data_IF_470766449204
#
_entry.id   IF_470766449204
#
_cell.length_a   1.000
_cell.length_b   1.000
_cell.length_c   1.000
_cell.angle_alpha   90.00
_cell.angle_beta   90.00
_cell.angle_gamma   90.00
#
_symmetry.space_group_name_H-M   'P 1'
#
loop_
_entity.id
_entity.type
_entity.pdbx_description
1 polymer ?
#
# COMPACT_ATOMS: atom_id res chain seq x y z
N UNK A 1 -2.17 -41.92 -44.01
CA UNK A 1 -1.14 -41.74 -43.08
C UNK A 1 -1.67 -41.14 -42.43
N UNK A 2 -2.83 -41.11 -41.07
CA UNK A 2 -3.34 -40.20 -40.32
C UNK A 2 -2.35 -39.52 -39.54
N UNK A 3 -1.92 -38.37 -39.42
CA UNK A 3 -0.74 -37.79 -37.95
C UNK A 3 -1.70 -37.38 -36.70
N UNK A 4 -1.97 -38.11 -36.21
CA UNK A 4 -2.86 -37.86 -35.03
C UNK A 4 -1.89 -36.78 -34.10
N UNK A 5 -2.42 -35.95 -33.89
CA UNK A 5 -2.44 -35.19 -32.60
C UNK A 5 -2.08 -34.99 -31.82
N UNK A 6 -1.07 -35.27 -31.05
CA UNK A 6 -1.15 -35.89 -29.51
C UNK A 6 -1.13 -34.36 -28.89
N UNK A 7 -2.23 -34.00 -28.52
CA UNK A 7 -2.63 -33.02 -27.25
C UNK A 7 -1.59 -33.15 -25.91
N UNK A 8 -0.89 -32.20 -25.72
CA UNK A 8 -0.34 -32.68 -24.50
C UNK A 8 -1.47 -31.75 -23.70
N UNK A 9 -1.72 -33.05 -23.00
CA UNK A 9 -2.93 -33.20 -22.46
C UNK A 9 -2.12 -32.28 -20.83
N UNK A 10 -2.16 -30.75 -20.48
CA UNK A 10 -1.36 -30.36 -19.45
C UNK A 10 -2.27 -31.30 -18.03
N UNK A 11 -1.41 -31.67 -17.36
CA UNK A 11 -1.65 -32.21 -16.26
C UNK A 11 -2.45 -31.43 -15.31
N UNK A 12 -3.65 -31.41 -14.78
CA UNK A 12 -4.14 -30.83 -13.50
C UNK A 12 -3.99 -30.44 -12.80
N UNK A 13 -3.31 -29.39 -12.43
CA UNK A 13 -2.73 -29.20 -10.89
C UNK A 13 -3.15 -30.02 -9.92
N UNK A 14 -2.49 -30.72 -8.97
CA UNK A 14 -2.60 -31.80 -7.86
C UNK A 14 -3.08 -30.59 -6.61
N UNK A 15 -3.66 -31.26 -5.38
CA UNK A 15 -4.41 -30.93 -4.45
C UNK A 15 -3.35 -29.11 -4.31
N UNK A 16 -4.53 -28.46 -3.12
CA UNK A 16 -3.18 -27.23 -2.94
C UNK A 16 -2.06 -26.85 -2.68
N UNK A 17 -0.92 -26.17 -2.83
CA UNK A 17 0.26 -26.60 -2.53
C UNK A 17 0.70 -25.04 -1.85
N UNK A 18 0.84 -24.92 -0.97
CA UNK A 18 1.25 -23.91 -0.04
C UNK A 18 3.07 -23.38 -0.50
N UNK A 19 3.75 -24.55 -1.19
CA UNK A 19 5.00 -24.31 -1.15
C UNK A 19 4.83 -23.44 -2.44
N UNK A 20 3.80 -24.07 -3.73
CA UNK A 20 3.76 -23.46 -5.21
C UNK A 20 3.28 -22.10 -4.94
N UNK A 21 2.13 -21.70 -3.97
CA UNK A 21 2.18 -20.87 -3.69
C UNK A 21 3.22 -19.64 -3.19
N UNK A 22 3.64 -19.71 -2.50
CA UNK A 22 5.37 -19.50 -2.12
C UNK A 22 5.85 -18.87 -2.88
N UNK A 23 6.15 -19.81 -3.86
CA UNK A 23 6.97 -19.76 -5.14
C UNK A 23 6.65 -18.65 -5.92
N UNK A 24 5.85 -18.58 -6.56
CA UNK A 24 4.46 -17.95 -7.28
C UNK A 24 4.45 -16.02 -6.51
N UNK A 25 4.57 -16.04 -5.55
CA UNK A 25 4.50 -15.01 -4.39
C UNK A 25 6.08 -13.89 -4.54
N UNK A 26 6.82 -15.12 -4.26
CA UNK A 26 8.71 -14.82 -4.88
C UNK A 26 8.79 -14.13 -6.23
N UNK A 27 8.44 -15.06 -6.93
CA UNK A 27 8.46 -14.61 -8.34
C UNK A 27 7.60 -13.28 -8.59
N UNK A 28 6.75 -13.09 -8.14
CA UNK A 28 5.66 -11.97 -8.49
C UNK A 28 6.71 -10.54 -8.06
N UNK A 29 7.24 -10.84 -6.49
CA UNK A 29 7.81 -9.90 -5.52
C UNK A 29 9.35 -9.63 -6.63
N UNK A 30 9.96 -10.78 -7.26
CA UNK A 30 10.67 -10.29 -8.37
C UNK A 30 10.96 -9.61 -9.22
N UNK A 31 9.85 -9.91 -9.82
CA UNK A 31 9.20 -9.00 -11.12
C UNK A 31 9.28 -7.59 -11.13
N UNK A 32 8.47 -6.96 -9.05
CA UNK A 32 8.44 -5.92 -8.93
C UNK A 32 10.10 -5.67 -8.85
N UNK A 33 10.76 -5.83 -7.92
CA UNK A 33 11.91 -5.56 -8.22
C UNK A 33 12.41 -5.21 -9.10
N UNK A 34 12.87 -6.01 -10.29
CA UNK A 34 13.51 -6.18 -11.46
C UNK A 34 12.97 -5.50 -12.59
N UNK A 35 11.45 -4.96 -12.42
CA UNK A 35 10.90 -4.11 -13.09
C UNK A 35 10.41 -5.01 -14.97
N UNK A 36 10.58 -6.41 -14.44
CA UNK A 36 9.73 -7.51 -15.15
C UNK A 36 8.31 -7.49 -15.49
N UNK A 37 6.97 -6.82 -16.08
CA UNK A 37 6.12 -6.60 -16.21
C UNK A 37 5.61 -7.33 -16.42
N UNK A 38 5.86 -7.96 -17.51
CA UNK A 38 5.42 -9.52 -17.95
C UNK A 38 5.65 -10.66 -17.18
N UNK A 39 6.64 -10.89 -16.04
CA UNK A 39 6.68 -12.04 -15.35
C UNK A 39 5.74 -11.29 -14.17
N UNK A 40 5.52 -10.21 -13.85
CA UNK A 40 4.40 -9.88 -13.04
C UNK A 40 2.93 -10.23 -13.09
N UNK A 41 2.57 -10.20 -14.43
CA UNK A 41 1.36 -10.32 -15.05
C UNK A 41 1.24 -11.08 -15.58
N UNK A 42 2.25 -12.37 -15.61
CA UNK A 42 1.86 -13.91 -15.79
C UNK A 42 1.72 -14.85 -14.50
N UNK A 43 1.72 -13.92 -13.58
CA UNK A 43 1.16 -14.53 -12.14
C UNK A 43 -0.26 -14.35 -11.93
N UNK A 44 -0.86 -13.63 -13.00
CA UNK A 44 -2.44 -13.42 -12.64
C UNK A 44 -2.80 -13.92 -13.96
N UNK A 45 -2.38 -14.39 -15.42
CA UNK A 45 -3.13 -14.45 -16.52
C UNK A 45 -4.22 -15.35 -16.92
N UNK A 46 -4.48 -16.06 -15.93
CA UNK A 46 -6.04 -17.03 -15.71
C UNK A 46 -7.03 -16.20 -15.01
N UNK A 47 -6.51 -14.94 -14.24
CA UNK A 47 -7.78 -14.27 -13.64
C UNK A 47 -8.82 -13.50 -14.45
N UNK A 48 -9.98 -13.54 -14.16
CA UNK A 48 -10.72 -12.38 -15.02
C UNK A 48 -10.00 -11.14 -15.23
N UNK A 49 -10.63 -10.17 -16.40
CA UNK A 49 -9.61 -9.44 -16.68
C UNK A 49 -9.90 -8.46 -15.69
N UNK A 50 -10.96 -8.03 -15.29
CA UNK A 50 -11.24 -7.03 -14.24
C UNK A 50 -10.03 -7.23 -13.33
N UNK A 51 -9.51 -8.36 -12.72
CA UNK A 51 -8.46 -8.20 -11.89
C UNK A 51 -7.32 -8.15 -12.30
N UNK A 52 -7.19 -8.98 -13.51
CA UNK A 52 -5.71 -8.31 -14.21
C UNK A 52 -5.49 -7.04 -14.71
N UNK A 53 -6.29 -6.17 -14.81
CA UNK A 53 -6.37 -4.61 -15.19
C UNK A 53 -6.07 -4.32 -13.90
N UNK A 54 -6.97 -4.29 -12.86
CA UNK A 54 -6.44 -3.98 -11.64
C UNK A 54 -4.96 -4.30 -11.00
N UNK A 55 -4.54 -5.43 -11.37
CA UNK A 55 -2.88 -5.45 -10.88
C UNK A 55 -1.85 -5.37 -12.04
N UNK A 56 -2.22 -5.06 -13.05
CA UNK A 56 -1.74 -4.18 -13.96
C UNK A 56 -0.93 -2.64 -13.76
N UNK A 57 -2.18 -1.93 -12.81
CA UNK A 57 -2.11 -0.78 -12.28
C UNK A 57 -1.55 -0.78 -10.73
N UNK A 58 -1.91 -1.81 -10.31
CA UNK A 58 -1.09 -1.62 -8.87
C UNK A 58 0.32 -1.92 -9.28
N UNK A 59 0.93 -2.70 -10.58
CA UNK A 59 2.05 -2.72 -10.65
C UNK A 59 2.84 -1.36 -11.45
N UNK A 60 2.10 -0.73 -11.90
CA UNK A 60 2.84 0.85 -12.75
C UNK A 60 2.65 1.88 -11.78
N UNK A 61 1.74 1.52 -10.42
CA UNK A 61 1.98 1.80 -9.49
C UNK A 61 3.07 1.88 -8.80
N UNK A 62 3.29 0.78 -8.08
CA UNK A 62 4.80 0.42 -7.48
C UNK A 62 5.87 0.33 -8.36
N UNK A 63 5.91 0.83 -9.43
CA UNK A 63 7.26 1.25 -10.23
C UNK A 63 7.34 3.07 -10.38
N UNK A 64 6.43 3.30 -9.69
CA UNK A 64 6.49 5.32 -9.26
C UNK A 64 6.95 5.51 -7.69
N UNK A 65 7.08 3.77 -7.01
CA UNK A 65 7.14 4.32 -5.62
C UNK A 65 8.66 3.97 -5.62
N UNK A 66 9.39 4.77 -4.67
CA UNK A 66 10.75 4.52 -4.25
C UNK A 66 11.06 3.77 -3.66
N UNK A 67 10.91 2.37 -4.01
CA UNK A 67 11.08 1.29 -3.25
C UNK A 67 12.67 0.69 -2.85
N UNK A 68 12.69 0.39 -1.78
CA UNK A 68 14.54 -0.16 -1.08
C UNK A 68 13.66 -1.56 -0.97
N UNK A 69 12.42 -2.41 -0.27
CA UNK A 69 11.90 -3.45 -0.35
C UNK A 69 10.83 -3.44 -0.61
N UNK A 70 10.10 -5.23 -1.43
CA UNK A 70 9.43 -5.47 -1.73
C UNK A 70 9.06 -7.21 -1.36
N UNK A 71 8.45 -7.68 -0.74
CA UNK A 71 8.10 -8.69 -0.52
C UNK A 71 6.70 -9.57 -0.16
N UNK A 72 6.36 -10.23 -0.84
CA UNK A 72 4.74 -11.00 -0.51
C UNK A 72 5.34 -12.23 -0.33
N UNK A 73 4.57 -12.70 1.32
CA UNK A 73 4.57 -13.80 2.01
C UNK A 73 3.51 -14.19 2.50
N UNK A 74 3.62 -15.27 2.08
CA UNK A 74 1.89 -16.15 2.74
C UNK A 74 2.01 -16.57 4.22
N UNK A 75 1.00 -16.04 4.68
CA UNK A 75 0.97 -16.48 6.12
C UNK A 75 0.27 -17.93 6.81
N UNK A 76 -0.88 -17.67 5.50
CA UNK A 76 -1.61 -19.26 6.27
C UNK A 76 -2.49 -19.60 4.83
N UNK A 77 -3.23 -20.24 4.78
CA UNK A 77 -4.47 -21.02 4.34
C UNK A 77 -5.48 -20.43 4.74
N UNK A 78 -6.50 -19.75 4.45
CA UNK A 78 -7.79 -19.31 4.77
C UNK A 78 -8.92 -20.27 4.69
N UNK A 79 -8.59 -20.92 3.30
CA UNK A 79 -9.69 -21.44 2.64
C UNK A 79 -9.12 -22.81 1.65
N UNK A 80 -9.33 -23.84 1.19
CA UNK A 80 -9.24 -24.59 0.49
C UNK A 80 -10.40 -25.52 0.38
N UNK A 81 -10.79 -25.24 -1.16
CA UNK A 81 -12.59 -25.77 -1.04
C UNK A 81 -12.46 -26.06 -3.19
N UNK A 82 -12.27 -27.39 -3.07
CA UNK A 82 -12.24 -27.92 -4.73
C UNK A 82 -11.23 -27.31 -5.20
N UNK A 83 -11.36 -26.94 -6.47
CA UNK A 83 -9.92 -26.64 -7.17
C UNK A 83 -9.29 -25.04 -6.75
N UNK A 84 -9.84 -24.62 -5.77
CA UNK A 84 -9.36 -23.48 -5.29
C UNK A 84 -8.91 -23.15 -3.27
N UNK A 85 -7.91 -21.81 -3.57
CA UNK A 85 -7.58 -21.82 -2.52
C UNK A 85 -7.46 -20.40 -1.84
N UNK A 86 -8.08 -20.05 -0.95
CA UNK A 86 -7.77 -18.63 -0.66
C UNK A 86 -6.33 -18.63 0.46
N UNK A 87 -5.46 -17.53 0.08
CA UNK A 87 -4.43 -17.67 1.20
C UNK A 87 -4.26 -15.96 1.93
N UNK A 88 -3.67 -16.35 3.07
CA UNK A 88 -3.60 -15.05 3.92
C UNK A 88 -2.45 -14.27 3.32
N UNK A 89 -2.11 -13.42 2.52
CA UNK A 89 -0.42 -13.21 2.49
C UNK A 89 -0.13 -11.58 3.47
N UNK A 90 1.21 -11.63 3.50
CA UNK A 90 1.78 -10.21 4.06
C UNK A 90 2.20 -9.95 2.80
N UNK A 91 1.97 -8.62 2.68
CA UNK A 91 2.99 -7.67 1.88
C UNK A 91 3.70 -6.71 2.55
N UNK A 92 5.33 -6.92 2.43
CA UNK A 92 5.59 -5.89 3.09
C UNK A 92 6.68 -4.98 2.25
N UNK A 93 6.83 -3.62 2.38
CA UNK A 93 7.50 -3.10 2.01
C UNK A 93 8.76 -1.84 2.35
N UNK A 94 9.38 -1.32 1.46
CA UNK A 94 10.22 0.07 2.39
C UNK A 94 10.07 1.46 1.11
N UNK A 95 9.81 2.47 1.92
CA UNK A 95 10.19 3.74 1.52
C UNK A 95 11.80 4.39 1.14
N UNK A 96 12.57 4.08 0.17
CA UNK A 96 13.51 4.71 0.42
C UNK A 96 14.34 5.86 0.95
N UNK A 97 15.05 6.18 1.97
CA UNK A 97 15.24 7.43 3.03
C UNK A 97 14.59 7.51 3.63
N UNK A 98 12.90 7.03 3.56
CA UNK A 98 11.78 7.60 4.77
C UNK A 98 11.22 6.83 5.76
N UNK A 99 11.48 5.44 5.00
CA UNK A 99 10.74 4.27 5.81
C UNK A 99 11.91 4.19 7.09
N UNK A 100 11.89 3.49 8.49
CA UNK A 100 13.15 2.83 9.07
C UNK A 100 13.23 1.39 8.67
N UNK A 101 11.91 0.93 9.03
CA UNK A 101 11.46 -0.35 8.80
C UNK A 101 10.46 -1.00 7.79
N UNK A 102 10.59 -1.91 7.44
CA UNK A 102 9.45 -2.31 6.81
C UNK A 102 7.66 -1.89 6.93
N UNK A 103 7.18 -2.01 6.40
CA UNK A 103 5.98 -1.31 6.11
C UNK A 103 5.29 -2.84 6.24
N UNK A 104 3.65 -3.00 6.72
CA UNK A 104 3.52 -4.53 6.36
C UNK A 104 1.70 -4.24 6.13
N UNK A 105 1.34 -4.73 4.96
CA UNK A 105 -0.21 -5.10 4.71
C UNK A 105 -0.63 -6.61 4.66
N UNK A 106 -1.88 -6.72 5.16
CA UNK A 106 -2.29 -7.99 4.90
C UNK A 106 -2.93 -7.91 3.04
N UNK A 107 -2.93 -9.34 2.90
CA UNK A 107 -3.68 -8.89 1.68
C UNK A 107 -4.35 -10.71 1.34
N UNK A 108 -5.25 -10.92 0.38
CA UNK A 108 -5.69 -12.27 0.40
C UNK A 108 -6.01 -12.39 -1.12
N UNK A 109 -5.96 -13.85 -1.28
CA UNK A 109 -5.82 -13.91 -2.50
C UNK A 109 -6.07 -15.19 -2.80
N UNK A 110 -7.16 -15.42 -4.36
CA UNK A 110 -7.42 -16.41 -4.70
C UNK A 110 -6.48 -17.70 -5.57
N UNK A 111 -6.22 -18.60 -5.82
CA UNK A 111 -5.32 -19.76 -6.17
C UNK A 111 -6.31 -20.70 -6.83
N UNK A 112 -5.70 -20.99 -8.21
CA UNK A 112 -6.61 -21.91 -8.83
C UNK A 112 -5.33 -22.69 -9.58
N UNK A 113 -5.86 -23.75 -10.24
CA UNK A 113 -4.98 -24.71 -10.68
C UNK A 113 -4.86 -24.01 -12.07
N UNK A 114 -3.43 -23.62 -13.09
CA UNK A 114 -3.13 -23.50 -13.91
C UNK A 114 -2.68 -24.63 -14.88
N UNK A 115 -2.03 -24.22 -15.80
CA UNK A 115 -1.23 -25.27 -16.56
C UNK A 115 0.06 -25.67 -16.26
N UNK A 116 0.25 -26.37 -15.23
CA UNK A 116 1.29 -27.50 -14.90
C UNK A 116 1.97 -26.68 -13.15
N UNK A 117 0.80 -25.17 -13.10
CA UNK A 117 1.35 -25.16 -11.41
C UNK A 117 -0.21 -24.65 -11.05
N UNK A 118 0.19 -23.55 -9.67
CA UNK A 118 -1.01 -22.91 -9.35
C UNK A 118 -1.11 -21.26 -9.63
N UNK A 119 -2.04 -20.62 -10.02
CA UNK A 119 -1.81 -19.00 -10.40
C UNK A 119 -2.70 -18.78 -9.63
N UNK A 120 -3.04 -17.25 -9.63
CA UNK A 120 -3.42 -16.26 -8.97
C UNK A 120 -4.62 -16.03 -10.07
N UNK A 121 -6.37 -16.43 -8.80
CA UNK A 121 -7.11 -16.37 -10.14
C UNK A 121 -7.80 -15.03 -9.35
N UNK A 122 -7.67 -14.73 -8.48
CA UNK A 122 -8.43 -13.08 -7.77
C UNK A 122 -8.02 -12.40 -6.57
N UNK A 123 -8.65 -11.98 -6.14
CA UNK A 123 -8.92 -11.25 -4.36
C UNK A 123 -9.62 -12.40 -3.47
N UNK A 124 -9.31 -12.29 -2.24
CA UNK A 124 -10.39 -12.98 -1.26
C UNK A 124 -11.75 -12.09 -0.97
N UNK A 125 -12.14 -11.36 -1.79
CA UNK A 125 -13.63 -10.45 -1.65
C UNK A 125 -14.65 -11.63 -1.80
N UNK A 126 -14.89 -12.52 -3.16
CA UNK A 126 -16.39 -13.44 -2.67
C UNK A 126 -16.34 -14.37 -1.58
N UNK A 127 -15.20 -14.48 -0.78
CA UNK A 127 -14.67 -15.84 0.23
C UNK A 127 -15.01 -14.30 1.41
N UNK A 128 -15.71 -13.75 1.70
CA UNK A 128 -15.62 -12.40 2.95
C UNK A 128 -13.99 -11.61 3.39
N UNK A 129 -13.34 -11.98 2.64
CA UNK A 129 -12.20 -11.59 3.21
C UNK A 129 -12.14 -10.25 2.41
N UNK A 130 -11.09 -9.03 3.11
CA UNK A 130 -11.26 -7.88 2.95
C UNK A 130 -9.44 -7.47 3.33
N UNK A 131 -9.33 -6.67 1.75
CA UNK A 131 -7.48 -6.40 2.39
C UNK A 131 -7.07 -5.12 3.34
N UNK A 132 -6.15 -5.40 3.41
CA UNK A 132 -5.47 -3.93 4.25
C UNK A 132 -5.31 -2.85 2.97
N UNK A 133 -6.07 -1.35 2.82
CA UNK A 133 -5.48 -0.81 1.51
C UNK A 133 -4.50 -0.15 1.91
N UNK A 134 -3.91 0.12 0.60
CA UNK A 134 -2.51 1.38 0.39
C UNK A 134 -2.81 1.99 -0.84
N UNK A 135 -2.18 3.13 -0.54
CA UNK A 135 -2.01 3.98 -1.42
C UNK A 135 -1.78 3.60 -3.15
N UNK A 136 -0.95 2.12 -3.21
CA UNK A 136 -1.14 1.70 -4.80
C UNK A 136 -2.10 1.13 -5.19
N UNK A 137 -3.32 1.09 -4.74
CA UNK A 137 -4.72 0.54 -4.82
C UNK A 137 -5.79 1.96 -5.37
N UNK A 138 -5.44 2.43 -5.48
CA UNK A 138 -5.60 4.10 -5.92
C UNK A 138 -5.73 3.75 -7.27
N UNK A 139 -6.09 5.30 -7.95
CA UNK A 139 -6.15 5.57 -9.51
C UNK A 139 -4.48 5.55 -9.73
N UNK A 140 -3.97 5.93 -10.89
CA UNK A 140 -2.55 6.04 -11.35
C UNK A 140 -1.71 7.25 -10.74
N UNK A 141 -1.04 6.77 -9.80
CA UNK A 141 -0.18 7.55 -8.94
C UNK A 141 0.58 8.35 -9.74
N UNK A 142 1.04 9.57 -8.80
CA UNK A 142 2.34 10.35 -9.13
C UNK A 142 2.88 10.12 -7.44
N UNK A 143 4.60 10.33 -7.51
CA UNK A 143 5.17 10.39 -6.49
C UNK A 143 5.92 11.86 -6.07
N UNK A 144 6.33 12.88 -5.82
CA UNK A 144 6.75 13.86 -5.41
C UNK A 144 7.55 13.56 -4.45
N UNK A 145 8.78 13.70 -4.61
CA UNK A 145 10.35 13.88 -3.84
C UNK A 145 10.96 15.27 -3.68
N UNK A 146 10.27 15.96 -2.59
CA UNK A 146 10.90 17.15 -1.97
C UNK A 146 12.10 16.95 -0.98
N UNK A 147 12.75 18.42 -0.50
CA UNK A 147 13.72 18.09 0.17
C UNK A 147 13.91 16.97 1.31
N UNK A 148 12.34 17.18 2.31
CA UNK A 148 11.82 15.97 3.43
C UNK A 148 10.81 15.59 3.27
N UNK A 149 10.43 15.83 2.51
CA UNK A 149 9.01 15.46 2.13
C UNK A 149 8.65 14.01 1.00
N UNK A 150 7.91 13.22 1.24
CA UNK A 150 7.16 12.08 0.02
C UNK A 150 6.24 12.70 -0.25
N UNK A 151 5.73 13.10 -1.40
CA UNK A 151 4.08 12.88 -1.60
C UNK A 151 3.87 11.89 -2.54
N UNK A 152 2.58 10.97 -2.33
CA UNK A 152 2.47 9.82 -3.18
C UNK A 152 0.76 10.00 -2.97
N UNK A 153 0.40 9.99 -4.47
CA UNK A 153 -1.31 9.92 -4.71
C UNK A 153 -1.43 9.93 -6.31
N UNK A 154 -2.86 10.00 -6.14
CA UNK A 154 -3.27 10.41 -7.76
C UNK A 154 -4.19 11.51 -7.66
N UNK A 155 -3.95 12.26 -6.58
CA UNK A 155 -5.03 13.32 -6.05
C UNK A 155 -3.94 14.61 -7.15
N UNK A 156 -4.51 15.56 -7.65
CA UNK A 156 -3.84 17.08 -7.71
C UNK A 156 -3.31 17.77 -7.00
N UNK A 157 -2.40 18.84 -7.49
CA UNK A 157 -1.19 19.89 -6.47
C UNK A 157 -0.52 19.00 -5.66
N UNK A 158 0.22 17.77 -5.63
CA UNK A 158 1.07 17.01 -4.89
C UNK A 158 2.45 17.87 -4.61
N UNK A 159 2.67 18.66 -5.60
CA UNK A 159 3.41 19.76 -5.35
C UNK A 159 3.51 20.19 -4.71
N UNK A 160 2.34 20.99 -4.23
CA UNK A 160 2.11 22.25 -3.79
C UNK A 160 2.16 22.17 -2.16
N UNK A 161 1.71 20.61 -2.08
CA UNK A 161 1.47 20.05 -0.34
C UNK A 161 3.10 19.69 -0.32
N UNK A 162 3.97 18.89 -0.80
CA UNK A 162 5.34 18.72 -1.06
C UNK A 162 5.93 19.70 -0.36
N UNK A 163 6.03 21.31 -1.23
CA UNK A 163 6.71 22.62 -0.81
C UNK A 163 6.46 23.39 0.22
N UNK A 164 4.93 22.71 1.00
CA UNK A 164 4.62 23.18 2.42
C UNK A 164 5.13 22.49 3.56
N UNK A 165 4.73 21.04 3.48
CA UNK A 165 5.77 19.95 3.99
C UNK A 165 6.99 20.46 4.40
N UNK A 166 8.06 20.40 3.40
CA UNK A 166 9.30 20.84 3.33
C UNK A 166 9.69 22.10 3.85
N UNK A 167 8.50 23.23 3.50
CA UNK A 167 8.45 24.82 4.73
C UNK A 167 8.27 24.29 5.78
N UNK A 168 7.63 23.52 6.22
CA UNK A 168 7.10 22.96 7.51
C UNK A 168 8.17 22.35 8.43
N UNK A 169 8.97 21.18 7.96
CA UNK A 169 10.19 20.87 8.86
C UNK A 169 11.20 21.66 9.21
N UNK A 170 11.25 22.77 9.30
CA UNK A 170 12.09 23.59 10.00
C UNK A 170 11.57 24.07 10.81
N UNK A 171 10.36 24.74 10.81
CA UNK A 171 9.56 24.95 11.61
C UNK A 171 9.52 24.24 13.09
N UNK A 172 8.80 23.02 12.61
CA UNK A 172 8.10 21.95 13.61
C UNK A 172 9.34 21.43 13.94
N UNK A 173 10.75 21.38 13.67
CA UNK A 173 12.18 21.24 14.38
C UNK A 173 12.55 22.12 15.29
N UNK A 174 12.13 23.30 14.95
CA UNK A 174 12.26 24.91 15.79
C UNK A 174 11.72 24.04 17.37
N UNK A 175 10.67 24.17 17.43
CA UNK A 175 10.21 23.84 18.54
C UNK A 175 10.17 22.80 19.17
N UNK A 176 9.83 21.41 18.42
CA UNK A 176 9.76 20.10 19.01
C UNK A 176 11.61 19.78 19.37
N UNK A 177 12.27 20.12 18.29
CA UNK A 177 13.47 19.59 18.73
C UNK A 177 14.21 18.86 17.72
N UNK A 178 15.22 18.01 17.50
CA UNK A 178 15.64 17.17 16.28
C UNK A 178 15.81 16.11 16.31
N UNK A 179 14.89 15.40 17.81
CA UNK A 179 15.17 14.08 18.08
C UNK A 179 13.81 13.09 17.20
N UNK A 180 13.36 13.31 15.91
CA UNK A 180 12.74 12.83 14.86
C UNK A 180 13.40 12.62 13.42
N UNK A 181 13.01 12.30 12.77
CA UNK A 181 13.66 12.02 11.62
C UNK A 181 13.61 12.87 10.51
N UNK A 182 13.10 14.35 10.83
CA UNK A 182 12.98 15.54 10.35
C UNK A 182 12.14 15.11 8.53
N UNK A 183 11.74 14.32 8.08
CA UNK A 183 10.59 13.45 7.20
C UNK A 183 9.85 13.01 7.46
N UNK A 184 9.30 13.22 5.97
CA UNK A 184 7.44 12.92 6.23
C UNK A 184 6.81 12.28 4.59
N UNK A 185 6.30 11.31 5.03
CA UNK A 185 5.47 10.83 4.10
C UNK A 185 4.43 11.28 3.71
N UNK A 186 3.32 11.91 2.81
CA UNK A 186 2.07 11.87 2.56
C UNK A 186 1.39 11.47 2.02
N UNK A 187 0.13 10.57 1.94
CA UNK A 187 -0.71 10.18 1.06
C UNK A 187 -1.81 10.75 0.71
N UNK A 188 -1.85 10.82 -0.26
CA UNK A 188 -2.45 12.08 -1.50
C UNK A 188 -4.32 10.91 -2.36
N UNK A 189 -4.73 10.37 -1.79
CA UNK A 189 -5.77 9.93 -2.82
C UNK A 189 -6.48 10.54 -3.30
N UNK A 190 -6.96 10.32 -4.71
CA UNK A 190 -7.77 11.02 -5.12
C UNK A 190 -9.62 10.94 -4.50
N UNK A 191 -9.86 9.59 -4.32
CA UNK A 191 -10.70 9.02 -3.25
C UNK A 191 -11.15 9.31 -1.65
N UNK A 192 -11.96 9.80 -1.43
CA UNK A 192 -11.62 10.61 -0.10
C UNK A 192 -12.66 8.93 0.93
N UNK A 193 -12.62 7.42 -0.01
CA UNK A 193 -13.09 6.13 0.80
C UNK A 193 -11.37 5.75 0.68
N UNK A 194 -10.95 5.66 0.31
CA UNK A 194 -9.21 5.29 0.07
C UNK A 194 -8.66 5.86 1.30
N UNK A 195 -9.08 7.33 1.52
CA UNK A 195 -8.12 8.12 2.34
C UNK A 195 -8.57 7.69 3.75
N UNK A 196 -9.89 7.53 4.07
CA UNK A 196 -10.25 6.52 5.13
C UNK A 196 -10.16 5.07 5.39
N UNK A 197 -9.97 4.33 4.48
CA UNK A 197 -9.05 3.53 4.80
C UNK A 197 -7.90 3.11 4.91
N UNK A 198 -6.93 4.21 4.37
CA UNK A 198 -5.28 4.36 4.74
C UNK A 198 -5.37 4.94 6.08
N UNK A 199 -6.50 5.86 6.68
CA UNK A 199 -6.49 5.85 8.34
C UNK A 199 -6.18 5.15 9.31
N UNK A 200 -7.12 4.01 9.12
CA UNK A 200 -7.26 2.82 9.03
C UNK A 200 -8.86 2.33 10.06
N UNK A 201 -9.01 1.10 10.76
CA UNK A 201 -10.20 1.15 10.40
C UNK A 201 -11.05 2.00 12.06
N UNK A 202 -12.37 2.48 11.42
CA UNK A 202 -13.12 3.50 12.18
C UNK A 202 -12.76 4.85 12.47
N UNK A 203 -12.01 5.21 11.51
CA UNK A 203 -11.72 6.53 10.82
C UNK A 203 -12.52 7.38 9.84
N UNK A 204 -13.01 8.36 9.76
CA UNK A 204 -13.73 8.72 8.74
C UNK A 204 -12.70 10.27 8.08
N UNK A 205 -12.36 10.43 7.18
CA UNK A 205 -11.43 11.56 6.52
C UNK A 205 -12.54 12.98 5.71
N UNK A 206 -13.80 12.30 5.69
CA UNK A 206 -14.79 12.79 4.74
C UNK A 206 -14.79 14.99 5.56
N UNK A 207 -14.28 14.82 6.60
CA UNK A 207 -14.76 16.38 6.99
C UNK A 207 -12.97 16.97 7.26
N UNK A 208 -11.97 15.85 7.57
CA UNK A 208 -10.74 16.15 8.30
C UNK A 208 -9.92 16.20 6.68
N UNK A 209 -9.22 17.04 7.16
CA UNK A 209 -7.89 17.32 5.77
C UNK A 209 -7.08 17.00 6.03
N UNK A 210 -6.49 16.59 6.93
CA UNK A 210 -5.41 15.81 6.80
C UNK A 210 -5.16 14.95 8.28
N UNK A 211 -4.37 14.14 8.58
CA UNK A 211 -4.39 12.79 9.49
C UNK A 211 -2.91 12.80 9.71
N UNK A 212 -2.33 12.33 10.70
CA UNK A 212 -1.20 11.66 10.75
C UNK A 212 -1.33 10.32 11.68
N UNK A 213 -1.06 9.28 10.42
CA UNK A 213 -1.27 7.80 11.48
C UNK A 213 -0.02 7.20 10.81
N UNK A 214 0.04 5.85 11.93
CA UNK A 214 0.54 4.77 11.76
C UNK A 214 0.70 3.64 10.81
N UNK A 215 1.84 3.64 9.53
CA UNK A 215 1.33 2.34 9.08
C UNK A 215 2.18 1.36 9.66
N UNK A 216 1.38 0.13 9.36
CA UNK A 216 1.84 -1.10 10.29
C UNK A 216 2.85 -1.67 10.08
N UNK A 217 3.99 -2.12 10.99
CA UNK A 217 5.09 -2.39 10.86
C UNK A 217 4.66 -4.30 10.50
N UNK A 218 6.23 -4.68 9.83
CA UNK A 218 6.43 -6.10 9.46
C UNK A 218 6.93 -6.99 10.19
N UNK A 219 6.55 -6.63 11.85
CA UNK A 219 7.01 -7.18 13.11
C UNK A 219 6.82 -6.35 14.37
N UNK A 220 7.63 -6.93 15.27
CA UNK A 220 7.03 -5.98 16.68
C UNK A 220 7.83 -4.38 16.93
N UNK A 221 8.19 -4.23 15.65
CA UNK A 221 8.39 -2.59 15.45
C UNK A 221 7.42 -1.48 15.37
N UNK A 222 7.79 -0.24 15.51
CA UNK A 222 6.49 0.73 15.89
C UNK A 222 5.73 0.97 14.91
N UNK A 223 5.77 0.79 13.76
CA UNK A 223 5.37 0.77 12.09
C UNK A 223 6.66 2.48 12.07
N UNK A 224 5.83 2.93 10.61
CA UNK A 224 6.41 4.22 9.70
C UNK A 224 4.71 4.99 9.91
N UNK A 225 5.36 6.77 10.19
CA UNK A 225 4.57 7.66 10.41
C UNK A 225 4.05 7.72 9.00
N UNK A 226 2.80 8.34 8.49
CA UNK A 226 2.55 8.68 7.50
C UNK A 226 1.49 9.96 7.58
N UNK A 227 1.06 11.01 6.61
CA UNK A 227 0.39 11.69 6.56
C UNK A 227 -0.86 11.39 5.90
N UNK A 228 -2.37 11.14 6.05
CA UNK A 228 -3.33 11.00 4.73
C UNK A 228 -3.76 12.14 4.72
N UNK A 229 -3.96 12.48 3.13
CA UNK A 229 -4.57 14.09 2.68
C UNK A 229 -5.72 13.87 2.29
N UNK A 230 -6.71 14.27 2.47
CA UNK A 230 -8.17 14.19 2.26
C UNK A 230 -7.95 15.48 0.98
N UNK A 231 -8.64 14.97 -0.62
CA UNK A 231 -8.33 15.50 -1.08
C UNK A 231 -9.98 16.73 -1.16
N UNK A 232 -11.04 16.19 -0.75
CA UNK A 232 -11.92 16.89 -0.86
C UNK A 232 -11.64 18.24 0.24
N UNK A 233 -11.66 17.91 1.38
CA UNK A 233 -11.36 18.54 2.86
C UNK A 233 -10.58 19.95 2.95
N UNK A 234 -8.98 19.18 2.74
CA UNK A 234 -8.08 19.36 2.18
C UNK A 234 -8.07 21.12 0.67
N UNK A 235 -8.50 20.05 -0.28
CA UNK A 235 -9.37 21.77 -1.34
C UNK A 235 -9.87 22.84 -1.10
N UNK A 236 -10.84 22.67 0.05
CA UNK A 236 -11.49 23.94 0.58
C UNK A 236 -10.75 24.60 1.28
N UNK A 237 -10.17 24.70 1.83
CA UNK A 237 -9.13 25.33 2.52
C UNK A 237 -8.31 26.30 1.98
N UNK A 238 -7.75 27.46 2.38
CA UNK A 238 -7.38 28.41 1.95
C UNK A 238 -6.00 27.87 2.37
N UNK A 239 -5.27 29.37 1.95
CA UNK A 239 -3.62 29.21 1.90
C UNK A 239 -2.94 28.89 3.04
N UNK A 240 -3.40 29.46 4.01
CA UNK A 240 -2.73 29.72 5.48
C UNK A 240 -3.59 28.69 6.51
N UNK A 241 -5.06 27.97 5.73
CA UNK A 241 -5.21 26.52 6.79
C UNK A 241 -5.03 25.70 6.28
N UNK A 242 -4.19 25.56 4.42
CA UNK A 242 -3.23 24.43 4.75
C UNK A 242 -2.33 24.27 4.80
N UNK A 243 -1.51 25.73 5.12
CA UNK A 243 -0.16 25.25 6.10
C UNK A 243 -0.08 25.04 7.32
N UNK A 244 -1.50 25.48 8.46
CA UNK A 244 -1.76 25.01 9.59
C UNK A 244 -2.02 23.70 9.60
N UNK A 245 -2.72 22.97 9.25
CA UNK A 245 -2.84 21.79 8.87
C UNK A 245 -1.79 20.82 8.54
N UNK A 246 -1.29 20.82 7.97
CA UNK A 246 -0.23 20.15 7.51
C UNK A 246 0.93 20.63 8.16
N UNK A 247 1.30 21.44 9.06
CA UNK A 247 1.88 21.70 9.94
C UNK A 247 1.93 21.33 11.16
N UNK A 248 0.57 21.11 11.59
CA UNK A 248 0.07 20.60 12.64
C UNK A 248 0.12 18.86 12.42
N UNK A 249 -0.35 18.28 11.48
CA UNK A 249 0.15 16.43 11.26
C UNK A 249 1.50 16.45 11.21
N UNK A 250 2.59 17.20 10.50
CA UNK A 250 4.05 17.28 10.88
C UNK A 250 4.36 17.20 12.04
N UNK A 251 3.80 18.00 13.26
CA UNK A 251 3.99 17.81 14.75
C UNK A 251 3.47 16.68 15.46
N UNK A 252 2.32 16.03 15.13
CA UNK A 252 2.37 14.60 15.32
C UNK A 252 3.36 13.76 14.93
N UNK A 253 4.06 13.67 13.79
CA UNK A 253 4.64 12.88 13.28
C UNK A 253 6.03 13.37 13.72
N UNK A 254 6.60 14.52 14.12
CA UNK A 254 7.60 14.85 15.05
C UNK A 254 7.50 14.55 16.32
N UNK A 255 6.21 14.39 17.20
CA UNK A 255 6.22 13.96 18.63
C UNK A 255 6.19 12.69 18.50
N UNK A 256 5.34 11.51 17.74
CA UNK A 256 5.19 10.53 17.56
C UNK A 256 3.49 10.51 18.43
N UNK A 257 2.89 11.72 17.84
CA UNK A 257 1.59 11.80 18.24
C UNK A 257 -0.15 10.81 18.19
N UNK A 258 0.22 10.66 16.65
CA UNK A 258 -0.29 9.37 16.16
C UNK A 258 -0.04 8.18 16.69
N UNK A 259 0.79 8.12 17.76
CA UNK A 259 0.98 6.70 18.76
C UNK A 259 0.65 6.41 19.98
N UNK A 260 0.24 7.91 20.01
CA UNK A 260 -0.20 8.13 21.37
C UNK A 260 -1.38 7.67 21.87
N UNK A 261 -1.98 6.61 22.48
CA UNK A 261 -2.98 6.00 22.97
C UNK A 261 -3.15 6.41 24.74
N UNK A 262 -2.97 7.26 24.99
CA UNK A 262 -2.62 7.84 26.60
C UNK A 262 -3.38 9.10 26.61
N UNK A 263 -2.92 9.75 25.99
CA UNK A 263 -3.11 11.04 25.66
C UNK A 263 -4.67 11.33 24.82
N UNK A 264 -5.47 11.90 25.76
CA UNK A 264 -6.87 12.62 25.29
C UNK A 264 -6.75 12.85 24.01
N UNK A 265 -7.69 12.63 23.33
CA UNK A 265 -7.96 13.03 21.69
C UNK A 265 -8.19 14.69 21.45
N UNK A 266 -8.78 15.25 22.80
CA UNK A 266 -8.82 16.77 22.39
C UNK A 266 -7.37 17.29 23.15
N UNK A 267 -6.41 16.71 23.53
CA UNK A 267 -5.16 17.37 24.02
C UNK A 267 -3.72 16.83 22.53
N UNK A 268 -4.42 16.10 21.84
CA UNK A 268 -3.55 15.70 20.71
C UNK A 268 -3.90 16.62 19.49
N UNK A 269 -5.44 16.29 19.32
CA UNK A 269 -5.56 17.23 18.00
C UNK A 269 -5.78 18.74 18.43
N UNK A 270 -5.45 19.29 19.41
CA UNK A 270 -6.23 20.70 20.06
C UNK A 270 -7.50 21.10 19.97
#
# INVERSE_FOLDING_TARGET
GDRASRGHSAAAAGPFDPDAAGTVLANRARAVRDGDRIAFLATVGNAPRAFQDAQSRMYDNLRKLPLEGWQERLSNTQAAAGESAVVRIEVRYKLRGFDKGHVARTRYLTFAPGSGTWTIAGDGTSHGFKDDADIWDGGPLTAVKGRSSLVIGDATGLKGIADRLDAAVPVVTGVVGRGWAQRVVALVPADTALASALAGPGQSLDEIAALATVAPSAGTGRGEDRVIVSPGSFGRLNALGRDVVLTHELTHVATGGARDRRTPLWLIEG
#
